data_IF_039195821777
#
_entry.id   IF_039195821777
#
_cell.length_a   1.000
_cell.length_b   1.000
_cell.length_c   1.000
_cell.angle_alpha   90.00
_cell.angle_beta   90.00
_cell.angle_gamma   90.00
#
_symmetry.space_group_name_H-M   'P 1'
#
loop_
_entity.id
_entity.type
_entity.pdbx_description
1 polymer ?
#
# COMPACT_ATOMS: atom_id res chain seq x y z
N UNK A 1 56.70 -15.00 -41.68
CA UNK A 1 55.29 -15.46 -41.03
C UNK A 1 56.05 -16.46 -39.91
N UNK A 2 55.90 -15.95 -38.39
CA UNK A 2 56.45 -16.75 -37.41
C UNK A 2 55.51 -17.69 -37.10
N UNK A 3 56.03 -18.85 -36.83
CA UNK A 3 54.93 -20.18 -36.52
C UNK A 3 54.82 -19.56 -34.61
N UNK A 4 53.47 -19.69 -34.35
CA UNK A 4 52.67 -19.83 -33.18
C UNK A 4 53.03 -20.57 -33.00
N UNK A 5 54.15 -21.19 -31.68
CA UNK A 5 54.60 -22.13 -31.73
C UNK A 5 53.37 -22.79 -30.60
N UNK A 6 52.93 -24.39 -31.18
CA UNK A 6 52.81 -25.12 -29.86
C UNK A 6 52.67 -25.30 -28.70
N UNK A 7 54.05 -24.92 -27.96
CA UNK A 7 54.37 -24.67 -26.89
C UNK A 7 53.40 -23.80 -26.06
N UNK A 8 53.25 -23.02 -26.70
CA UNK A 8 51.94 -21.94 -25.82
C UNK A 8 50.54 -22.39 -25.11
N UNK A 9 50.40 -23.41 -26.10
CA UNK A 9 48.93 -24.26 -26.02
C UNK A 9 48.80 -24.69 -25.18
N UNK A 10 49.83 -25.83 -24.62
CA UNK A 10 49.87 -27.05 -23.88
C UNK A 10 49.84 -26.39 -22.70
N UNK A 11 50.23 -25.74 -21.77
CA UNK A 11 50.18 -25.58 -20.10
C UNK A 11 48.76 -24.45 -21.02
N UNK A 12 47.91 -23.90 -21.21
CA UNK A 12 46.72 -23.19 -21.57
C UNK A 12 45.84 -24.08 -21.03
N UNK A 13 45.90 -25.46 -22.00
CA UNK A 13 45.16 -26.41 -22.08
C UNK A 13 45.23 -27.30 -20.89
N UNK A 14 46.13 -27.42 -20.29
CA UNK A 14 46.78 -28.25 -18.82
C UNK A 14 45.78 -27.65 -18.13
N UNK A 15 45.84 -25.94 -17.87
CA UNK A 15 45.63 -25.50 -16.86
C UNK A 15 43.69 -25.66 -16.84
N UNK A 16 43.22 -25.26 -18.14
CA UNK A 16 41.99 -25.75 -18.19
C UNK A 16 41.29 -26.43 -18.10
N UNK A 17 42.41 -28.07 -18.56
CA UNK A 17 41.50 -28.99 -18.01
C UNK A 17 41.89 -29.72 -16.45
N UNK A 18 42.27 -28.89 -15.65
CA UNK A 18 42.78 -29.15 -14.22
C UNK A 18 42.15 -28.43 -13.55
N UNK A 19 41.38 -26.98 -13.92
CA UNK A 19 40.37 -26.18 -13.46
C UNK A 19 39.02 -26.83 -14.10
N UNK A 20 38.79 -27.42 -14.89
CA UNK A 20 37.43 -28.59 -15.22
C UNK A 20 37.38 -29.26 -14.44
N UNK A 21 38.71 -29.75 -14.29
CA UNK A 21 38.24 -31.29 -13.24
C UNK A 21 37.99 -30.99 -11.69
N UNK A 22 38.75 -30.00 -11.27
CA UNK A 22 38.63 -29.38 -10.26
C UNK A 22 36.76 -28.78 -9.69
N UNK A 23 36.26 -28.41 -10.39
CA UNK A 23 35.12 -27.40 -11.03
C UNK A 23 34.34 -28.98 -10.71
N UNK A 24 34.31 -29.89 -11.80
CA UNK A 24 33.44 -31.35 -11.50
C UNK A 24 33.08 -32.13 -10.32
N UNK A 25 34.85 -31.66 -9.56
CA UNK A 25 34.43 -32.45 -8.02
C UNK A 25 33.84 -31.54 -7.28
N UNK A 26 34.02 -30.39 -7.40
CA UNK A 26 33.39 -29.40 -6.07
C UNK A 26 31.94 -29.58 -6.47
N UNK A 27 31.38 -29.75 -7.72
CA UNK A 27 30.09 -29.74 -8.22
C UNK A 27 29.51 -31.09 -7.33
N UNK A 28 30.28 -32.17 -7.44
CA UNK A 28 29.90 -33.97 -7.19
C UNK A 28 29.61 -33.33 -5.64
N UNK A 29 30.70 -32.92 -4.55
CA UNK A 29 30.46 -32.60 -3.31
C UNK A 29 29.25 -32.17 -3.03
N UNK A 30 29.29 -30.88 -3.77
CA UNK A 30 28.12 -29.87 -3.51
C UNK A 30 26.83 -30.49 -3.89
N UNK A 31 26.55 -31.28 -4.83
CA UNK A 31 25.54 -32.53 -4.51
C UNK A 31 25.19 -32.99 -3.90
N UNK A 32 26.16 -33.83 -3.26
CA UNK A 32 26.16 -34.69 -1.96
C UNK A 32 26.11 -34.15 -0.95
N UNK A 33 26.33 -33.07 -0.39
CA UNK A 33 25.88 -32.06 0.51
C UNK A 33 24.57 -31.64 0.65
N UNK A 34 24.26 -31.33 -0.71
CA UNK A 34 22.57 -30.90 -1.07
C UNK A 34 22.02 -32.17 -0.75
N UNK A 35 22.23 -33.27 -1.33
CA UNK A 35 21.18 -34.50 -1.27
C UNK A 35 21.08 -34.59 0.25
N UNK A 36 22.10 -34.87 0.77
CA UNK A 36 22.10 -35.78 2.38
C UNK A 36 21.55 -34.43 3.23
N UNK A 37 21.29 -32.95 3.01
CA UNK A 37 21.26 -32.36 4.14
C UNK A 37 19.91 -31.59 3.71
N UNK A 38 19.59 -31.21 2.49
CA UNK A 38 17.95 -31.66 2.12
C UNK A 38 17.07 -32.81 2.29
N UNK A 39 17.34 -33.59 1.84
CA UNK A 39 16.49 -34.81 2.02
C UNK A 39 16.09 -35.19 3.58
N UNK A 40 17.60 -35.28 4.21
CA UNK A 40 17.41 -35.49 5.77
C UNK A 40 16.68 -34.08 6.49
N UNK A 41 16.78 -33.19 6.13
CA UNK A 41 16.00 -32.46 6.67
C UNK A 41 14.54 -32.14 6.07
N UNK A 42 14.25 -32.49 5.03
CA UNK A 42 12.95 -32.93 4.67
C UNK A 42 12.34 -33.64 5.44
N UNK A 43 13.13 -35.41 5.44
CA UNK A 43 12.27 -36.19 6.13
C UNK A 43 11.86 -35.49 7.59
N UNK A 44 13.12 -35.57 8.32
CA UNK A 44 13.21 -34.81 9.57
C UNK A 44 11.59 -34.12 9.88
N UNK A 45 11.64 -33.00 9.00
CA UNK A 45 10.26 -32.27 9.00
C UNK A 45 9.07 -32.75 8.67
N UNK A 46 9.06 -33.53 7.80
CA UNK A 46 7.95 -34.55 7.54
C UNK A 46 7.59 -35.25 8.79
N UNK A 47 8.16 -36.01 9.77
CA UNK A 47 8.17 -36.65 11.07
C UNK A 47 7.12 -35.98 11.51
N UNK A 48 8.24 -34.79 12.20
CA UNK A 48 8.08 -33.44 12.85
C UNK A 48 6.28 -33.00 13.01
N UNK A 49 5.81 -32.49 11.27
CA UNK A 49 4.74 -32.78 10.84
C UNK A 49 3.60 -33.90 10.78
N UNK A 50 4.01 -35.10 10.74
CA UNK A 50 3.62 -35.99 11.13
C UNK A 50 3.07 -36.98 12.49
N UNK A 51 3.81 -36.46 13.61
CA UNK A 51 3.68 -35.96 14.83
C UNK A 51 2.70 -35.32 15.23
N UNK A 52 3.36 -34.12 14.62
CA UNK A 52 1.99 -32.71 15.20
C UNK A 52 0.83 -33.21 14.84
N UNK A 53 0.61 -33.58 13.22
CA UNK A 53 -0.95 -33.92 12.76
C UNK A 53 -1.35 -35.39 13.50
N UNK A 54 -1.05 -36.07 13.87
CA UNK A 54 -1.00 -37.22 14.68
C UNK A 54 -1.77 -36.89 16.09
N UNK A 55 -0.90 -36.25 16.68
CA UNK A 55 -1.11 -35.47 18.32
C UNK A 55 -2.34 -34.79 17.63
N UNK A 56 -2.27 -33.80 17.22
CA UNK A 56 -3.67 -32.93 17.02
C UNK A 56 -4.82 -33.90 16.80
N UNK A 57 -4.91 -34.60 15.54
CA UNK A 57 -6.25 -35.54 15.52
C UNK A 57 -6.11 -36.72 16.78
N UNK A 58 -5.40 -36.88 17.23
CA UNK A 58 -5.79 -37.78 18.74
C UNK A 58 -6.28 -36.45 19.97
N UNK A 59 -5.82 -35.43 20.05
CA UNK A 59 -6.13 -34.87 20.73
C UNK A 59 -7.65 -34.24 20.72
N UNK A 60 -8.22 -34.79 19.31
CA UNK A 60 -9.39 -34.27 18.63
C UNK A 60 -9.68 -32.82 18.82
N UNK A 61 -8.86 -32.25 18.71
CA UNK A 61 -8.89 -30.40 18.80
C UNK A 61 -8.74 -29.92 17.54
N UNK A 62 -9.76 -29.30 16.57
CA UNK A 62 -9.51 -28.08 15.86
C UNK A 62 -10.46 -27.24 17.07
N UNK A 63 -9.64 -26.64 17.93
CA UNK A 63 -9.76 -25.76 18.80
C UNK A 63 -9.87 -24.39 18.54
N UNK A 64 -11.08 -23.18 18.39
CA UNK A 64 -10.76 -21.83 17.66
C UNK A 64 -10.20 -21.26 18.19
N UNK A 65 -9.88 -22.01 19.56
CA UNK A 65 -9.11 -20.97 20.97
C UNK A 65 -7.69 -21.47 20.58
N UNK A 66 -7.50 -22.55 20.22
CA UNK A 66 -5.59 -23.23 19.62
C UNK A 66 -5.23 -21.77 18.56
N UNK A 67 -6.07 -22.28 17.57
CA UNK A 67 -5.78 -21.44 15.94
C UNK A 67 -5.71 -20.01 16.37
N UNK A 68 -6.78 -19.52 17.58
CA UNK A 68 -6.75 -18.11 17.75
C UNK A 68 -5.68 -17.95 18.64
N UNK A 69 -4.94 -18.33 19.32
CA UNK A 69 -3.72 -18.39 20.52
C UNK A 69 -2.32 -18.53 19.61
N UNK A 70 -2.17 -19.29 18.15
CA UNK A 70 -1.70 -19.43 17.38
C UNK A 70 -1.49 -18.33 16.50
N UNK A 71 -2.92 -18.03 16.17
CA UNK A 71 -2.83 -16.77 14.74
C UNK A 71 -2.41 -15.56 15.42
N UNK A 72 -2.83 -15.45 16.93
CA UNK A 72 -2.21 -13.97 18.00
C UNK A 72 -0.98 -13.54 17.76
N UNK A 73 -0.53 -15.05 18.49
CA UNK A 73 1.13 -15.21 18.85
C UNK A 73 2.06 -15.09 17.25
N UNK A 74 1.43 -15.82 15.94
CA UNK A 74 2.27 -15.13 14.91
C UNK A 74 2.18 -13.29 14.54
N UNK A 75 0.44 -13.12 14.76
CA UNK A 75 0.73 -11.80 13.89
C UNK A 75 1.70 -10.55 15.41
N UNK A 76 1.50 -11.06 16.38
CA UNK A 76 2.67 -10.56 17.62
C UNK A 76 4.16 -10.43 17.45
N UNK A 77 4.96 -11.54 16.35
CA UNK A 77 5.98 -11.74 16.06
C UNK A 77 6.50 -10.92 14.70
N UNK A 78 5.02 -10.83 14.00
CA UNK A 78 5.73 -9.96 12.69
C UNK A 78 5.30 -9.05 13.28
N UNK A 79 4.54 -8.60 14.13
CA UNK A 79 4.42 -6.50 14.42
C UNK A 79 6.06 -6.49 15.37
N UNK A 80 6.45 -7.59 15.85
CA UNK A 80 7.78 -7.31 16.40
C UNK A 80 9.06 -6.85 15.43
N UNK A 81 8.61 -7.77 14.89
CA UNK A 81 9.46 -7.62 13.19
C UNK A 81 9.39 -6.55 12.48
N UNK A 82 8.22 -6.23 12.56
CA UNK A 82 7.99 -5.09 12.02
C UNK A 82 8.12 -3.79 12.19
N UNK A 83 7.90 -3.59 13.86
CA UNK A 83 8.59 -2.41 14.53
C UNK A 83 10.35 -2.77 14.57
N UNK A 84 10.87 -3.48 14.78
CA UNK A 84 12.14 -3.72 14.75
C UNK A 84 12.78 -3.35 13.76
N UNK A 85 12.16 -3.72 12.78
CA UNK A 85 12.85 -3.48 11.40
C UNK A 85 12.77 -1.76 10.57
N UNK A 86 11.32 -1.33 11.14
CA UNK A 86 10.31 -0.19 10.61
C UNK A 86 11.18 0.91 11.52
N UNK A 87 11.31 1.06 13.19
CA UNK A 87 12.22 1.52 13.85
C UNK A 87 13.50 1.78 13.48
N UNK A 88 14.11 0.34 13.31
CA UNK A 88 15.55 0.41 13.16
C UNK A 88 15.50 1.41 11.77
N UNK A 89 14.79 1.19 10.56
CA UNK A 89 14.74 2.41 9.52
C UNK A 89 14.59 3.80 8.94
N UNK A 90 13.85 3.84 10.52
CA UNK A 90 13.34 5.09 10.45
C UNK A 90 14.19 6.17 11.35
N UNK A 91 14.63 5.59 12.84
CA UNK A 91 15.87 5.73 13.52
C UNK A 91 17.16 5.44 13.30
N UNK A 92 17.80 4.95 12.10
CA UNK A 92 18.98 4.63 11.66
C UNK A 92 19.76 4.67 10.56
N UNK A 93 18.80 5.71 9.76
CA UNK A 93 19.83 5.74 8.59
C UNK A 93 19.10 7.38 8.16
N UNK A 94 20.06 8.52 8.04
CA UNK A 94 20.40 9.57 7.56
C UNK A 94 20.46 9.30 5.97
N UNK A 95 20.29 8.35 5.54
CA UNK A 95 20.16 8.30 3.68
C UNK A 95 18.73 8.54 3.26
N UNK A 96 19.12 9.20 2.25
CA UNK A 96 17.95 9.90 0.99
C UNK A 96 16.87 8.85 0.54
N UNK A 97 17.45 7.38 1.00
CA UNK A 97 16.85 6.08 -0.07
C UNK A 97 15.35 5.92 1.34
N UNK A 98 15.57 6.52 2.58
CA UNK A 98 14.44 6.22 3.18
C UNK A 98 12.92 6.90 2.72
N UNK A 99 13.72 8.37 2.61
CA UNK A 99 11.85 8.98 2.03
C UNK A 99 11.70 8.71 0.65
N UNK A 100 12.35 7.79 -0.08
CA UNK A 100 11.72 7.51 -1.46
C UNK A 100 11.24 5.80 -1.19
N UNK A 101 11.62 5.12 0.12
CA UNK A 101 10.60 3.67 0.38
C UNK A 101 9.74 4.23 1.51
N UNK A 102 9.74 5.37 2.06
CA UNK A 102 8.32 5.59 2.94
C UNK A 102 7.29 6.26 1.74
N UNK A 103 7.92 6.88 0.48
CA UNK A 103 6.92 6.78 -0.47
C UNK A 103 6.18 5.94 -1.15
N UNK A 104 7.25 4.87 -1.51
CA UNK A 104 6.94 3.59 -2.12
C UNK A 104 6.10 2.36 -1.24
N UNK A 105 6.08 2.27 -0.12
CA UNK A 105 5.35 1.39 0.84
C UNK A 105 3.95 2.41 1.10
N UNK A 106 4.00 3.43 1.24
CA UNK A 106 2.80 4.14 1.36
C UNK A 106 1.82 4.67 0.01
N UNK A 107 2.62 4.13 -1.05
CA UNK A 107 2.16 4.07 -2.63
C UNK A 107 1.30 2.77 -2.56
N UNK A 108 2.32 1.44 -2.03
CA UNK A 108 1.68 0.00 -2.20
C UNK A 108 0.56 -0.03 -1.04
N UNK A 109 0.45 0.43 -0.21
CA UNK A 109 -0.71 0.59 1.22
C UNK A 109 -1.98 1.68 0.72
N UNK A 110 -1.82 2.10 -0.30
CA UNK A 110 -2.84 2.79 -1.48
C UNK A 110 -1.87 4.49 -0.53
N UNK A 111 -1.79 5.09 -2.09
CA UNK A 111 -1.62 6.59 -2.19
C UNK A 111 -2.91 6.81 -0.69
N UNK A 112 -1.71 7.80 0.40
CA UNK A 112 -2.84 7.99 1.33
C UNK A 112 -4.59 8.13 1.28
N UNK A 113 -5.33 7.15 1.19
CA UNK A 113 -6.45 7.26 0.92
C UNK A 113 -7.48 8.06 1.57
N UNK A 114 -7.86 9.25 1.46
CA UNK A 114 -8.83 10.22 2.05
C UNK A 114 -10.22 9.51 2.21
N UNK A 115 -10.03 8.36 1.73
CA UNK A 115 -11.73 7.51 1.89
C UNK A 115 -12.15 8.05 3.87
N UNK A 116 -11.17 7.80 4.25
CA UNK A 116 -11.44 8.07 5.94
C UNK A 116 -11.63 9.62 6.53
N UNK A 117 -11.90 10.13 5.26
CA UNK A 117 -11.12 12.12 5.57
C UNK A 117 -9.74 12.59 6.25
N UNK A 118 -9.55 13.92 6.10
CA UNK A 118 -8.34 13.85 6.69
C UNK A 118 -7.79 15.51 6.33
N UNK A 119 -6.73 16.55 6.98
CA UNK A 119 -6.30 17.58 6.00
C UNK A 119 -5.57 17.71 4.75
N UNK A 120 -6.03 18.19 3.94
CA UNK A 120 -5.82 18.94 2.89
C UNK A 120 -4.86 20.30 2.70
N UNK A 121 -3.58 20.30 1.83
CA UNK A 121 -3.17 21.24 1.51
C UNK A 121 -3.32 21.39 0.17
N UNK A 122 -3.04 22.86 -0.54
CA UNK A 122 -2.76 23.29 -1.27
C UNK A 122 -2.15 22.48 -2.46
N UNK A 123 -2.88 22.57 -4.01
CA UNK A 123 -2.48 22.39 -5.29
C UNK A 123 -1.49 20.53 -5.14
N UNK A 124 -1.96 19.95 -4.11
CA UNK A 124 -1.67 18.56 -3.75
C UNK A 124 -3.02 17.53 -4.14
N UNK A 125 -2.63 16.73 -4.79
CA UNK A 125 -3.52 15.42 -5.45
C UNK A 125 -3.86 14.63 -4.08
N UNK A 126 -4.76 14.42 -4.00
CA UNK A 126 -5.21 13.15 -3.52
C UNK A 126 -6.41 12.56 -4.02
N UNK A 127 -6.35 11.04 -3.55
CA UNK A 127 -7.28 9.79 -4.13
C UNK A 127 -8.52 10.14 -3.33
N UNK A 128 -9.42 10.29 -3.47
CA UNK A 128 -10.91 10.18 -2.92
C UNK A 128 -11.67 9.39 -3.51
N UNK A 129 -12.91 8.48 -2.66
CA UNK A 129 -13.59 7.96 -3.50
C UNK A 129 -14.18 6.80 -3.01
N UNK A 130 -15.54 6.28 -2.42
CA UNK A 130 -15.78 5.48 -1.12
C UNK A 130 -16.62 4.13 -2.99
N UNK A 131 -16.11 4.83 -4.13
CA UNK A 131 -16.96 4.11 -5.24
C UNK A 131 -16.01 3.83 -6.29
N UNK A 132 -14.40 4.22 -6.17
CA UNK A 132 -13.79 4.30 -7.05
C UNK A 132 -13.10 5.28 -6.74
N UNK A 133 -11.40 4.82 -7.72
CA UNK A 133 -10.27 6.19 -7.33
C UNK A 133 -10.86 7.41 -8.42
N UNK A 134 -11.18 8.19 -7.39
CA UNK A 134 -11.52 9.88 -7.91
C UNK A 134 -10.10 10.84 -7.57
N UNK A 135 -9.70 11.52 -8.12
CA UNK A 135 -8.32 12.75 -7.99
C UNK A 135 -9.38 14.27 -7.82
N UNK A 136 -8.76 14.24 -6.30
CA UNK A 136 -9.16 15.59 -5.44
C UNK A 136 -8.02 16.65 -5.37
N UNK A 137 -7.92 17.47 -6.10
CA UNK A 137 -6.89 18.54 -6.27
C UNK A 137 -7.13 19.90 -5.58
N UNK A 138 -7.30 20.36 -4.23
CA UNK A 138 -7.84 21.37 -3.70
C UNK A 138 -7.06 22.78 -4.30
N UNK A 139 -7.92 24.12 -3.73
CA UNK A 139 -6.87 25.07 -4.02
C UNK A 139 -6.68 26.25 -3.79
N UNK A 140 -6.33 25.58 -2.63
CA UNK A 140 -6.01 25.63 -1.16
C UNK A 140 -6.47 25.18 0.39
N UNK A 141 -5.48 25.70 1.24
CA UNK A 141 -5.69 24.49 2.54
C UNK A 141 -7.27 24.10 2.90
N UNK A 142 -7.31 23.11 3.13
CA UNK A 142 -8.77 22.95 3.99
C UNK A 142 -8.77 20.99 4.60
N UNK A 143 -10.39 20.50 4.61
CA UNK A 143 -10.19 19.37 5.00
C UNK A 143 -11.44 18.71 4.56
N UNK A 144 -11.03 16.74 4.08
CA UNK A 144 -12.24 16.25 3.62
C UNK A 144 -12.71 15.63 4.69
N UNK A 145 -13.83 15.86 4.66
CA UNK A 145 -14.68 15.27 5.85
C UNK A 145 -15.86 13.52 5.04
N UNK A 146 -15.82 12.81 6.22
CA UNK A 146 -16.70 11.54 5.25
C UNK A 146 -17.69 12.07 5.26
N UNK A 147 -18.81 11.84 4.55
CA UNK A 147 -20.12 11.29 4.61
C UNK A 147 -20.45 9.91 5.59
N UNK A 148 -20.75 10.32 6.74
CA UNK A 148 -20.72 8.90 7.27
C UNK A 148 -22.62 8.43 6.95
N UNK A 149 -22.77 7.67 6.02
CA UNK A 149 -23.96 6.59 5.78
C UNK A 149 -24.75 6.82 6.75
N UNK A 150 -25.66 7.98 7.04
CA UNK A 150 -26.36 8.16 8.12
C UNK A 150 -26.87 9.55 8.37
N UNK A 151 -25.86 10.32 7.72
CA UNK A 151 -26.97 11.78 7.93
C UNK A 151 -27.22 12.59 7.24
N UNK A 152 -28.78 12.07 6.44
CA UNK A 152 -29.69 12.67 5.53
C UNK A 152 -30.18 13.85 6.05
N UNK A 153 -29.51 14.83 6.49
CA UNK A 153 -29.94 15.88 6.85
C UNK A 153 -30.29 16.73 5.67
N UNK A 154 -30.85 17.67 5.59
CA UNK A 154 -30.87 18.06 3.85
C UNK A 154 -30.06 19.57 4.69
N UNK A 155 -29.19 19.91 4.14
CA UNK A 155 -28.20 20.91 3.64
C UNK A 155 -28.65 22.04 3.72
N UNK A 156 -28.64 23.03 4.97
CA UNK A 156 -29.17 24.45 5.15
C UNK A 156 -27.77 25.08 4.84
N UNK A 157 -28.06 25.37 3.69
CA UNK A 157 -27.67 26.60 2.93
C UNK A 157 -27.66 27.55 3.67
N UNK A 158 -27.65 28.53 4.26
CA UNK A 158 -28.09 30.01 4.94
C UNK A 158 -26.79 30.73 3.90
N UNK A 159 -27.69 31.21 2.92
CA UNK A 159 -26.57 32.34 2.11
C UNK A 159 -27.18 33.93 2.26
N UNK A 160 -26.40 34.56 3.28
CA UNK A 160 -26.61 35.95 3.22
C UNK A 160 -26.25 36.61 2.28
N UNK A 161 -27.02 37.37 1.25
CA UNK A 161 -26.52 38.06 -0.13
C UNK A 161 -26.95 39.22 -0.02
N UNK A 162 -26.16 40.18 0.73
CA UNK A 162 -26.14 41.93 0.67
C UNK A 162 -25.57 42.01 -0.60
N UNK A 163 -27.13 42.69 -1.18
CA UNK A 163 -26.91 43.37 -2.27
C UNK A 163 -27.00 45.12 -1.51
N UNK A 164 -25.89 45.93 -1.77
CA UNK A 164 -25.46 47.06 -1.79
C UNK A 164 -26.45 47.54 -2.83
N UNK A 165 -27.88 48.12 -2.10
CA UNK A 165 -28.78 49.34 -3.24
C UNK A 165 -27.98 50.37 -3.35
N UNK A 166 -27.86 50.93 -4.50
CA UNK A 166 -27.85 52.35 -4.51
C UNK A 166 -28.96 52.99 -3.45
N UNK A 167 -28.15 54.28 -2.70
CA UNK A 167 -28.83 54.92 -1.35
C UNK A 167 -30.38 55.53 -2.43
N UNK A 168 -31.36 55.23 -2.06
CA UNK A 168 -32.42 55.96 -1.83
C UNK A 168 -33.80 55.34 -2.68
N UNK A 169 -33.46 54.15 -2.86
CA UNK A 169 -34.72 53.45 -2.90
C UNK A 169 -35.76 52.55 -1.76
N UNK A 170 -36.82 52.84 -1.99
CA UNK A 170 -37.94 52.69 -0.34
C UNK A 170 -38.34 50.81 -0.71
N UNK A 171 -38.38 50.05 0.33
CA UNK A 171 -37.97 49.02 0.67
C UNK A 171 -39.41 47.80 -0.32
N UNK A 172 -40.24 48.58 -0.11
CA UNK A 172 -41.43 47.77 -1.19
C UNK A 172 -41.46 47.24 -2.73
N UNK A 173 -40.63 48.30 -3.29
CA UNK A 173 -40.74 48.68 -5.11
C UNK A 173 -39.55 47.36 -5.59
N UNK A 174 -38.29 47.38 -4.68
CA UNK A 174 -37.53 46.31 -4.61
C UNK A 174 -37.93 44.91 -4.40
N UNK A 175 -38.90 44.91 -3.33
CA UNK A 175 -39.58 42.94 -3.24
C UNK A 175 -40.58 42.92 -4.38
N UNK A 176 -41.11 43.53 -5.15
CA UNK A 176 -42.01 43.51 -5.94
C UNK A 176 -41.09 43.00 -7.07
N UNK A 177 -40.67 43.58 -7.45
CA UNK A 177 -39.25 43.03 -9.01
C UNK A 177 -38.85 41.79 -8.48
N UNK A 178 -38.12 41.45 -7.55
CA UNK A 178 -37.28 40.14 -7.15
C UNK A 178 -38.28 38.99 -7.10
N UNK A 179 -39.33 39.27 -6.58
CA UNK A 179 -41.00 37.94 -6.80
C UNK A 179 -40.93 37.55 -8.09
N UNK A 180 -40.85 38.68 -9.27
CA UNK A 180 -41.18 37.84 -10.55
C UNK A 180 -39.77 37.13 -11.19
N UNK A 181 -38.59 37.79 -10.85
CA UNK A 181 -37.90 37.45 -11.77
C UNK A 181 -37.16 36.52 -11.01
N UNK A 182 -37.67 35.60 -9.61
CA UNK A 182 -37.77 34.65 -8.54
C UNK A 182 -38.32 33.25 -9.57
N UNK A 183 -39.40 33.85 -10.06
CA UNK A 183 -40.75 32.85 -10.37
C UNK A 183 -40.73 32.42 -11.89
N UNK A 184 -39.92 33.40 -12.33
CA UNK A 184 -39.36 33.03 -13.31
C UNK A 184 -38.47 31.89 -13.89
N UNK A 185 -37.66 32.45 -12.67
CA UNK A 185 -36.06 31.56 -13.00
C UNK A 185 -36.67 30.14 -12.77
N UNK A 186 -37.25 29.86 -11.32
CA UNK A 186 -37.89 28.63 -10.79
C UNK A 186 -38.95 28.08 -12.05
N UNK A 187 -39.59 29.03 -12.83
CA UNK A 187 -40.46 28.05 -13.76
C UNK A 187 -39.46 27.43 -14.70
N UNK A 188 -38.37 28.52 -15.34
CA UNK A 188 -37.65 28.00 -16.27
C UNK A 188 -36.56 26.88 -16.14
N UNK A 189 -36.58 26.21 -14.79
CA UNK A 189 -35.12 25.61 -14.07
C UNK A 189 -36.53 24.26 -14.11
N UNK A 190 -37.79 24.09 -13.44
CA UNK A 190 -38.99 23.18 -13.90
C UNK A 190 -39.04 22.50 -15.49
N UNK A 191 -39.05 23.62 -16.24
CA UNK A 191 -39.15 23.14 -17.96
C UNK A 191 -37.81 22.69 -18.65
N UNK A 192 -37.05 22.54 -17.64
CA UNK A 192 -35.25 21.93 -18.33
C UNK A 192 -35.23 20.86 -18.11
N UNK A 193 -35.98 20.49 -16.47
CA UNK A 193 -35.37 19.11 -16.32
C UNK A 193 -36.55 17.75 -16.44
#
# INVERSE_FOLDING_TARGET
>A
MPALETDDLEPLLIDVRASTQGFAEDIARMRKDLDGELVGGFVRAGDVLERSLLSAIRRGSLGFEDLQAAASRAIDRIAAQALKLGLGQLFGSNTPLSGILGTVLGGALGLPGRATGGPVSAQRGYLVGERGPELFVPPGDGRIVPIAQGSGGAKRVDVSITLAAPAGTSAPVALERSGRQIAASIRRAMEVS
#
